data_IF_109821449236
#
_entry.id   IF_109821449236
#
_cell.length_a   1.000
_cell.length_b   1.000
_cell.length_c   1.000
_cell.angle_alpha   90.00
_cell.angle_beta   90.00
_cell.angle_gamma   90.00
#
_symmetry.space_group_name_H-M   'P 1'
#
loop_
_entity.id
_entity.type
_entity.pdbx_description
1 polymer ?
#
# COMPACT_ATOMS: atom_id res chain seq x y z
N UNK A 1 -20.89 -5.16 -15.65
CA UNK A 1 -20.04 -6.09 -16.51
C UNK A 1 -19.58 -5.57 -17.86
N UNK A 2 -18.47 -5.01 -18.60
CA UNK A 2 -18.20 -4.63 -20.12
C UNK A 2 -17.23 -5.99 -20.86
N UNK A 3 -17.30 -6.49 -21.53
CA UNK A 3 -16.62 -7.27 -22.03
C UNK A 3 -15.92 -5.91 -23.15
N UNK A 4 -14.85 -5.68 -23.71
CA UNK A 4 -15.04 -5.29 -24.86
C UNK A 4 -13.54 -6.03 -25.94
N UNK A 5 -13.96 -6.44 -27.15
CA UNK A 5 -12.90 -7.34 -27.74
C UNK A 5 -12.57 -6.41 -29.00
N UNK A 6 -11.49 -5.98 -28.73
CA UNK A 6 -11.08 -5.39 -30.26
C UNK A 6 -10.14 -6.27 -30.79
N UNK A 7 -10.35 -6.27 -32.60
CA UNK A 7 -9.54 -7.46 -33.12
C UNK A 7 -8.64 -6.97 -33.76
N UNK A 8 -7.57 -7.00 -33.60
CA UNK A 8 -6.02 -7.35 -33.65
C UNK A 8 -5.07 -7.52 -32.18
N UNK A 9 -4.58 -9.50 -32.51
CA UNK A 9 -3.72 -9.56 -31.19
C UNK A 9 -2.85 -8.41 -30.44
N UNK A 10 -3.31 -8.86 -29.27
CA UNK A 10 -2.48 -7.73 -28.23
C UNK A 10 -3.43 -8.16 -26.89
N UNK A 11 -3.01 -8.81 -26.06
CA UNK A 11 -3.64 -8.86 -24.69
C UNK A 11 -3.12 -7.43 -24.29
N UNK A 12 -3.63 -6.25 -24.13
CA UNK A 12 -3.25 -5.17 -22.84
C UNK A 12 -4.01 -6.30 -21.83
N UNK A 13 -3.05 -6.45 -21.29
CA UNK A 13 -3.02 -6.58 -20.09
C UNK A 13 -3.73 -5.24 -19.35
N UNK A 14 -5.33 -4.79 -19.20
CA UNK A 14 -5.69 -3.87 -17.65
C UNK A 14 -4.31 -3.69 -16.58
N UNK A 15 -3.85 -3.16 -16.50
CA UNK A 15 -3.38 -2.57 -15.49
C UNK A 15 -3.79 -3.72 -14.17
N UNK A 16 -2.94 -4.62 -13.82
CA UNK A 16 -3.70 -5.30 -13.11
C UNK A 16 -4.05 -5.06 -10.88
N UNK A 17 -4.24 -3.73 -11.10
CA UNK A 17 -4.40 -3.27 -9.95
C UNK A 17 -5.42 -2.33 -9.59
N UNK A 18 -6.40 -2.17 -10.48
CA UNK A 18 -7.40 -1.54 -10.15
C UNK A 18 -8.36 -1.52 -9.48
N UNK A 19 -8.62 -2.10 -8.37
CA UNK A 19 -9.79 -2.21 -7.17
C UNK A 19 -10.46 -1.09 -7.01
N UNK A 20 -11.75 -1.32 -7.63
CA UNK A 20 -12.79 -0.54 -7.01
C UNK A 20 -13.64 -0.91 -6.12
N UNK A 21 -12.91 0.17 -5.35
CA UNK A 21 -13.58 0.14 -4.06
C UNK A 21 -15.04 0.33 -3.80
N UNK A 22 -16.19 1.48 -4.49
CA UNK A 22 -17.11 1.59 -4.64
C UNK A 22 -18.05 1.59 -5.36
N UNK A 23 -19.40 1.43 -5.57
CA UNK A 23 -19.98 1.30 -6.80
C UNK A 23 -21.50 2.19 -6.13
N UNK A 24 -21.82 3.08 -6.86
CA UNK A 24 -23.05 4.02 -6.18
C UNK A 24 -24.21 3.25 -7.42
N UNK A 25 -25.36 2.89 -7.12
CA UNK A 25 -26.30 2.58 -8.07
C UNK A 25 -27.37 2.72 -7.37
N UNK A 26 -28.61 3.65 -8.46
CA UNK A 26 -29.46 4.29 -8.42
C UNK A 26 -30.34 3.07 -8.37
N UNK A 27 -31.40 2.38 -7.41
CA UNK A 27 -32.56 1.63 -7.77
C UNK A 27 -33.91 2.18 -7.66
N UNK A 28 -34.44 1.77 -8.85
CA UNK A 28 -36.40 2.72 -8.99
C UNK A 28 -37.01 1.25 -8.53
N UNK A 29 -38.27 1.32 -7.76
CA UNK A 29 -39.24 1.03 -7.73
C UNK A 29 -40.36 1.78 -8.06
N UNK A 30 -41.06 0.94 -8.91
CA UNK A 30 -42.36 1.71 -9.30
C UNK A 30 -43.80 0.41 -8.99
N UNK A 31 -44.73 1.13 -8.58
CA UNK A 31 -46.29 0.23 -8.16
C UNK A 31 -46.65 -0.59 -9.57
N UNK A 32 -47.45 -0.93 -9.18
CA UNK A 32 -48.63 -1.39 -10.44
C UNK A 32 -47.67 -2.23 -11.25
N UNK A 33 -47.05 -3.50 -10.68
CA UNK A 33 -46.08 -4.58 -11.49
C UNK A 33 -45.36 -3.87 -12.09
N UNK A 34 -44.73 -2.38 -11.85
CA UNK A 34 -43.36 -1.93 -12.34
C UNK A 34 -44.05 -0.90 -13.68
N UNK A 35 -45.79 -1.05 -14.26
CA UNK A 35 -46.02 -0.37 -15.01
C UNK A 35 -45.37 1.36 -15.43
N UNK A 36 -44.29 1.42 -16.75
CA UNK A 36 -44.13 3.41 -16.34
C UNK A 36 -44.74 3.92 -16.92
N UNK A 37 -46.14 3.41 -17.21
CA UNK A 37 -47.34 4.55 -17.74
C UNK A 37 -48.25 4.79 -16.80
N UNK A 38 -48.54 3.90 -16.11
CA UNK A 38 -49.86 4.34 -15.05
C UNK A 38 -49.01 4.36 -13.51
N UNK A 39 -47.94 3.95 -12.95
CA UNK A 39 -47.60 3.53 -11.92
C UNK A 39 -46.89 4.65 -11.15
N UNK A 40 -46.95 4.92 -9.96
CA UNK A 40 -45.40 5.54 -9.46
C UNK A 40 -44.32 5.24 -9.26
N UNK A 41 -43.70 5.91 -9.45
CA UNK A 41 -41.49 5.23 -9.18
C UNK A 41 -41.42 6.76 -8.52
N UNK A 42 -40.72 6.29 -7.52
CA UNK A 42 -39.41 6.53 -6.90
C UNK A 42 -38.08 6.11 -6.63
N UNK A 43 -36.84 6.89 -6.50
CA UNK A 43 -36.01 5.85 -6.26
C UNK A 43 -34.90 6.09 -5.11
N UNK A 44 -33.93 5.16 -5.04
CA UNK A 44 -32.99 5.58 -4.08
C UNK A 44 -31.56 4.84 -4.34
N UNK A 45 -30.75 5.54 -3.61
CA UNK A 45 -29.04 5.08 -3.97
C UNK A 45 -28.75 4.20 -3.10
N UNK A 46 -27.97 3.30 -3.60
CA UNK A 46 -27.40 2.27 -3.13
C UNK A 46 -25.60 2.46 -3.28
N UNK A 47 -25.06 2.16 -2.18
CA UNK A 47 -23.87 2.36 -2.21
C UNK A 47 -23.07 0.77 -1.79
N UNK A 48 -22.61 0.67 -2.21
CA UNK A 48 -21.93 -0.67 -2.80
C UNK A 48 -20.42 -0.59 -2.09
N UNK A 49 -19.70 -1.25 -1.26
CA UNK A 49 -18.19 -0.98 -0.84
C UNK A 49 -17.71 -2.30 -0.93
N UNK A 50 -16.29 -2.35 -1.78
CA UNK A 50 -15.68 -3.43 -2.08
C UNK A 50 -14.49 -3.66 -0.60
N UNK A 51 -14.53 -4.51 0.18
CA UNK A 51 -13.38 -4.35 1.28
C UNK A 51 -12.10 -5.07 0.33
N UNK A 52 -11.64 -4.95 0.71
CA UNK A 52 -9.98 -5.11 0.44
C UNK A 52 -9.76 -6.05 1.21
N UNK A 53 -9.04 -6.70 0.31
CA UNK A 53 -8.22 -8.26 1.22
C UNK A 53 -6.73 -8.43 0.81
N UNK A 54 -6.12 -8.80 1.55
CA UNK A 54 -4.52 -9.03 1.74
C UNK A 54 -4.09 -9.75 0.37
N UNK A 55 -3.75 -9.89 -0.15
CA UNK A 55 -3.44 -10.16 -1.93
C UNK A 55 -2.49 -9.95 -2.99
N UNK A 56 -2.02 -8.16 -2.32
CA UNK A 56 -0.73 -8.08 -2.49
C UNK A 56 0.17 -7.41 -2.05
N UNK A 57 1.58 -8.83 -1.80
CA UNK A 57 2.62 -8.64 -0.84
C UNK A 57 3.41 -7.26 -1.04
N UNK A 58 4.30 -7.07 0.16
CA UNK A 58 5.00 -5.57 0.03
C UNK A 58 6.57 -5.79 -0.68
N UNK A 59 6.65 -4.82 -1.58
CA UNK A 59 7.85 -4.94 -2.54
C UNK A 59 8.33 -3.62 -2.28
N UNK A 60 10.23 -4.54 -2.07
CA UNK A 60 11.07 -3.05 -2.02
C UNK A 60 11.66 -2.61 -3.67
N UNK A 61 11.53 -1.51 -3.48
CA UNK A 61 11.59 -1.20 -5.21
C UNK A 61 13.63 -1.71 -5.66
N UNK A 62 14.28 -1.81 -4.84
CA UNK A 62 15.57 -2.01 -5.12
C UNK A 62 16.17 -3.19 -3.66
N UNK A 63 16.98 -3.97 -4.35
CA UNK A 63 17.87 -4.73 -3.72
C UNK A 63 18.91 -4.32 -2.50
N UNK A 64 18.82 -3.56 -2.62
CA UNK A 64 20.39 -2.58 -1.99
C UNK A 64 20.02 -0.98 -2.00
N UNK A 65 20.28 -0.61 -0.79
CA UNK A 65 20.03 0.58 0.04
C UNK A 65 21.23 1.43 0.87
N UNK A 66 21.23 2.44 0.42
CA UNK A 66 22.91 3.19 1.21
C UNK A 66 22.27 4.23 1.31
N UNK A 67 22.81 4.35 2.91
CA UNK A 67 22.83 5.93 3.54
C UNK A 67 24.23 6.02 4.50
N UNK A 68 24.05 7.32 4.73
CA UNK A 68 25.34 8.61 5.50
C UNK A 68 24.75 8.71 6.50
N UNK A 69 25.98 8.40 7.73
CA UNK A 69 25.30 9.01 8.82
C UNK A 69 26.89 9.47 9.80
N UNK A 70 26.41 11.03 10.25
CA UNK A 70 27.85 11.25 10.86
C UNK A 70 27.98 10.22 12.35
N UNK A 71 29.36 9.70 12.71
CA UNK A 71 29.40 8.71 13.94
C UNK A 71 28.51 9.08 15.34
N UNK A 72 28.75 10.52 15.39
CA UNK A 72 28.59 11.24 16.83
C UNK A 72 26.69 11.38 16.76
N UNK A 73 25.96 10.92 15.96
CA UNK A 73 24.77 11.19 16.26
C UNK A 73 23.73 9.55 16.02
N UNK A 74 22.96 9.54 17.00
CA UNK A 74 22.03 8.70 17.42
C UNK A 74 20.11 9.77 16.82
N UNK A 75 19.15 8.67 16.11
CA UNK A 75 18.14 8.91 16.50
C UNK A 75 18.28 9.92 14.76
N UNK A 76 19.08 9.42 14.17
CA UNK A 76 19.46 9.99 12.30
C UNK A 76 18.42 8.80 11.45
N UNK A 77 18.18 8.99 10.66
CA UNK A 77 17.64 7.84 9.50
C UNK A 77 18.80 7.74 8.87
N UNK A 78 19.27 6.37 8.97
CA UNK A 78 20.53 6.30 7.80
C UNK A 78 19.88 6.33 6.12
N UNK A 79 18.75 5.72 6.26
CA UNK A 79 18.18 5.06 4.73
C UNK A 79 16.84 4.93 5.24
N UNK A 80 16.16 5.07 4.25
CA UNK A 80 14.88 4.63 3.58
C UNK A 80 14.31 3.54 2.80
N UNK A 81 14.11 2.81 3.09
CA UNK A 81 13.41 1.08 2.26
C UNK A 81 12.50 1.22 1.52
N UNK A 82 12.33 2.26 0.61
CA UNK A 82 10.86 2.10 -0.53
C UNK A 82 10.75 1.03 -0.56
N UNK A 83 8.95 0.91 0.09
CA UNK A 83 8.35 -0.66 -0.84
C UNK A 83 7.36 -0.08 -1.38
N UNK A 84 6.69 -0.93 -2.27
CA UNK A 84 5.57 -0.96 -2.99
C UNK A 84 4.53 -2.00 -2.90
N UNK A 85 2.95 -1.84 -2.57
CA UNK A 85 2.51 -2.90 -2.01
C UNK A 85 0.62 -2.07 -2.40
N UNK A 86 -0.06 -2.78 -3.49
CA UNK A 86 -0.98 -2.72 -3.54
C UNK A 86 -2.48 -2.91 -3.11
N UNK A 87 -2.37 -3.39 -2.24
CA UNK A 87 -3.31 -2.96 -1.19
C UNK A 87 -4.12 -1.99 -1.05
N UNK A 88 -5.23 -1.74 0.28
CA UNK A 88 -5.18 -0.43 0.07
C UNK A 88 -4.64 0.28 1.00
N UNK A 89 -4.14 1.31 0.71
CA UNK A 89 -3.42 2.41 1.30
C UNK A 89 -3.52 2.52 2.66
N UNK A 90 -3.04 2.47 3.86
CA UNK A 90 -2.87 2.43 5.18
C UNK A 90 -4.30 1.67 5.96
N UNK A 91 -4.21 0.69 5.45
CA UNK A 91 -5.18 -0.42 5.86
C UNK A 91 -3.97 -1.54 6.87
N UNK A 92 -4.57 -2.11 7.80
CA UNK A 92 -4.00 -3.16 7.58
C UNK A 92 -3.07 -4.26 6.81
N UNK A 93 -4.08 -4.53 5.64
CA UNK A 93 -2.97 -5.51 4.55
C UNK A 93 -2.35 -4.81 3.38
N UNK A 94 -1.99 -3.36 3.88
CA UNK A 94 -1.17 -2.33 3.30
C UNK A 94 0.52 -2.48 4.12
N UNK A 95 -0.06 -2.35 5.30
CA UNK A 95 1.19 -2.34 6.50
C UNK A 95 1.87 -3.07 6.67
N UNK A 96 2.90 -2.82 6.14
CA UNK A 96 4.91 -3.75 6.18
C UNK A 96 5.40 -3.25 7.47
N UNK A 97 5.71 -4.63 8.26
CA UNK A 97 6.70 -4.80 8.90
C UNK A 97 8.27 -5.00 9.03
N UNK A 98 8.71 -4.51 9.20
CA UNK A 98 10.25 -4.41 8.78
C UNK A 98 10.99 -5.37 10.39
N UNK A 99 12.56 -6.61 9.81
CA UNK A 99 13.10 -6.48 11.00
C UNK A 99 14.21 -6.48 10.38
N UNK A 100 15.21 -6.74 11.09
CA UNK A 100 17.21 -6.76 10.70
C UNK A 100 17.59 -7.93 11.17
N UNK A 101 17.69 -8.76 10.31
CA UNK A 101 17.63 -10.32 10.18
C UNK A 101 19.41 -10.53 10.49
N UNK A 102 20.26 -9.73 9.84
CA UNK A 102 21.86 -10.27 10.27
C UNK A 102 22.51 -8.90 9.77
N UNK A 103 23.70 -8.70 10.33
CA UNK A 103 24.38 -7.57 10.17
C UNK A 103 24.62 -6.66 10.75
N UNK A 104 23.96 -6.69 12.20
CA UNK A 104 23.92 -5.66 13.23
C UNK A 104 23.63 -6.93 15.01
N UNK A 105 24.95 -7.32 15.04
CA UNK A 105 24.94 -8.14 16.29
C UNK A 105 24.90 -6.86 17.54
N UNK A 106 25.16 -6.27 17.41
CA UNK A 106 25.29 -5.45 18.42
C UNK A 106 24.32 -4.34 19.04
N UNK A 107 23.35 -4.50 17.71
CA UNK A 107 22.34 -3.67 17.80
C UNK A 107 22.28 -2.02 17.54
N UNK A 108 23.10 -1.81 16.96
CA UNK A 108 23.80 -0.60 16.58
C UNK A 108 22.25 0.77 15.50
N UNK A 109 21.37 -0.48 14.61
CA UNK A 109 20.33 -0.31 13.95
C UNK A 109 19.19 -0.84 15.06
N UNK A 110 17.85 0.20 14.09
CA UNK A 110 16.53 -0.54 14.26
C UNK A 110 15.95 0.13 13.14
N UNK A 111 14.88 -0.68 12.86
CA UNK A 111 14.23 -0.11 11.52
C UNK A 111 12.69 -0.12 11.85
N UNK A 112 11.81 0.95 11.56
CA UNK A 112 10.48 1.26 12.02
C UNK A 112 9.84 1.50 10.47
N UNK A 113 8.39 1.21 10.05
CA UNK A 113 7.79 1.74 9.49
C UNK A 113 6.91 3.14 9.46
N UNK A 114 7.48 3.61 8.06
CA UNK A 114 6.79 5.65 8.00
C UNK A 114 4.90 5.33 8.07
N UNK A 115 4.82 5.41 8.80
CA UNK A 115 3.01 5.43 8.80
C UNK A 115 2.26 6.46 7.88
N UNK A 116 3.40 6.77 6.95
CA UNK A 116 2.59 7.99 6.23
C UNK A 116 3.13 7.02 4.64
N UNK A 117 4.36 6.25 3.93
CA UNK A 117 4.82 6.67 3.26
C UNK A 117 4.91 4.72 3.29
N UNK A 118 4.73 4.05 4.12
CA UNK A 118 5.23 2.31 4.30
C UNK A 118 6.29 2.22 4.34
N UNK A 119 7.61 2.90 4.29
CA UNK A 119 9.12 3.14 3.91
C UNK A 119 9.26 2.34 5.19
N UNK A 120 10.64 1.32 4.89
CA UNK A 120 11.38 1.06 6.36
C UNK A 120 12.45 2.65 6.45
N UNK A 121 12.22 3.20 7.81
CA UNK A 121 13.52 4.04 8.09
C UNK A 121 14.33 2.89 9.44
N UNK A 122 15.30 3.20 8.59
CA UNK A 122 16.89 2.32 9.45
C UNK A 122 17.41 3.72 10.09
N UNK A 123 17.29 3.62 11.35
CA UNK A 123 17.81 4.60 12.32
C UNK A 123 19.20 4.21 13.46
N UNK A 124 19.58 5.08 13.71
CA UNK A 124 21.01 4.33 14.28
C UNK A 124 20.39 4.95 16.29
N UNK A 125 20.24 3.57 16.51
CA UNK A 125 20.27 3.47 18.54
C UNK A 125 21.33 3.36 19.51
N UNK A 126 22.55 3.23 18.53
CA UNK A 126 23.89 3.27 19.76
C UNK A 126 25.12 3.61 18.91
N UNK A 127 26.15 4.76 18.99
CA UNK A 127 26.95 4.68 18.68
C UNK A 127 27.72 3.56 18.39
N UNK A 128 28.45 3.40 17.67
CA UNK A 128 29.31 2.16 16.65
C UNK A 128 30.79 2.99 17.98
N UNK A 129 31.29 1.30 19.11
CA UNK A 129 31.81 1.53 19.67
C UNK A 129 33.59 1.12 19.09
N UNK A 130 33.63 1.49 18.01
CA UNK A 130 35.07 1.51 17.12
C UNK A 130 35.33 2.29 16.76
N UNK A 131 34.93 3.28 17.11
CA UNK A 131 36.22 4.74 16.59
C UNK A 131 36.69 5.98 17.33
N UNK A 132 36.37 5.44 18.78
CA UNK A 132 37.16 5.99 19.64
C UNK A 132 38.60 5.76 19.98
N UNK A 133 39.21 5.56 18.58
CA UNK A 133 40.86 5.47 18.86
C UNK A 133 41.63 5.84 17.84
N UNK A 134 41.62 6.75 16.78
CA UNK A 134 41.88 7.57 15.94
C UNK A 134 42.05 9.18 16.58
N UNK A 135 42.67 9.53 17.39
CA UNK A 135 43.49 11.14 16.80
C UNK A 135 44.88 10.33 16.81
#
# INVERSE_FOLDING_TARGET
MSLMTHPRGGFTALPLQMKVSQYTIIVQATDMEGNLNFGLSNTATAIITVTDINDNPPMLTSRTFSGEVPENRVDVVVANLTVIDADQPHSPNWNAIYQIISGDQFGHFTIRTDPVTNDGMVTVVKIPSGFQHKQ
#
